data_IF_636075049785
#
_entry.id   IF_636075049785
#
_cell.length_a   1.000
_cell.length_b   1.000
_cell.length_c   1.000
_cell.angle_alpha   90.00
_cell.angle_beta   90.00
_cell.angle_gamma   90.00
#
_symmetry.space_group_name_H-M   'P 1'
#
loop_
_entity.id
_entity.type
_entity.pdbx_description
1 polymer ?
#
# COMPACT_ATOMS: atom_id res chain seq x y z
N UNK A 1 -4.84 -3.52 -29.96
CA UNK A 1 -4.44 -3.00 -28.80
C UNK A 1 -6.09 -3.15 -27.92
N UNK A 2 -6.14 -3.09 -26.84
CA UNK A 2 -7.67 -3.51 -26.31
C UNK A 2 -8.25 -2.20 -25.96
N UNK A 3 -9.59 -2.02 -26.27
CA UNK A 3 -10.56 -1.26 -26.73
C UNK A 3 -11.12 -0.80 -24.88
N UNK A 4 -10.17 0.34 -24.47
CA UNK A 4 -10.70 0.48 -22.73
C UNK A 4 -12.01 1.08 -22.59
N UNK A 5 -12.80 0.63 -21.67
CA UNK A 5 -14.13 1.55 -20.92
C UNK A 5 -13.92 2.67 -20.68
N UNK A 6 -14.87 3.95 -20.08
CA UNK A 6 -14.33 4.71 -19.14
C UNK A 6 -14.58 4.76 -17.87
N UNK A 7 -15.00 3.19 -17.14
CA UNK A 7 -14.46 2.81 -16.67
C UNK A 7 -13.36 2.44 -16.21
N UNK A 8 -12.33 2.04 -16.96
CA UNK A 8 -11.12 1.66 -17.37
C UNK A 8 -10.15 2.64 -17.15
N UNK A 9 -11.00 3.52 -17.34
CA UNK A 9 -9.81 5.00 -17.64
C UNK A 9 -9.79 5.98 -16.55
N UNK A 10 -11.06 5.98 -15.72
CA UNK A 10 -11.04 7.19 -15.01
C UNK A 10 -10.45 6.69 -13.32
N UNK A 11 -9.73 7.73 -13.20
CA UNK A 11 -9.04 7.67 -11.49
C UNK A 11 -9.61 7.51 -10.32
N UNK A 12 -9.14 6.52 -10.10
CA UNK A 12 -10.31 5.85 -8.28
C UNK A 12 -10.12 7.15 -7.75
N UNK A 13 -9.43 7.98 -6.96
CA UNK A 13 -9.38 8.70 -5.86
C UNK A 13 -10.39 9.73 -7.14
N UNK A 14 -10.26 10.58 -8.28
CA UNK A 14 -11.01 10.96 -9.07
C UNK A 14 -12.64 10.21 -8.66
N UNK A 15 -12.67 9.21 -8.95
CA UNK A 15 -14.50 8.70 -8.82
C UNK A 15 -14.97 8.70 -7.09
N UNK A 16 -13.65 8.99 -6.43
CA UNK A 16 -14.17 9.39 -4.90
C UNK A 16 -14.80 10.36 -4.79
N UNK A 17 -14.50 11.82 -5.47
CA UNK A 17 -14.80 13.08 -5.78
C UNK A 17 -16.56 12.65 -6.25
N UNK A 18 -16.45 12.34 -7.54
CA UNK A 18 -17.98 11.85 -8.03
C UNK A 18 -18.95 11.09 -6.91
N UNK A 19 -18.31 10.15 -6.23
CA UNK A 19 -19.11 9.34 -4.99
C UNK A 19 -19.96 9.91 -4.04
N UNK A 20 -18.78 10.45 -3.46
CA UNK A 20 -19.03 11.64 -2.45
C UNK A 20 -20.09 12.95 -2.91
N UNK A 21 -19.85 13.34 -3.90
CA UNK A 21 -20.56 14.32 -4.77
C UNK A 21 -19.71 15.77 -4.03
N UNK A 22 -18.42 15.88 -3.94
CA UNK A 22 -17.83 16.30 -3.88
C UNK A 22 -17.20 17.14 -5.25
N UNK A 23 -17.73 16.63 -6.19
CA UNK A 23 -17.65 17.23 -7.73
C UNK A 23 -18.44 16.80 -8.27
N UNK A 24 -19.10 18.13 -9.02
CA UNK A 24 -20.55 17.63 -9.85
C UNK A 24 -20.43 16.83 -11.49
N UNK A 25 -18.75 17.05 -11.82
CA UNK A 25 -18.73 16.14 -12.88
C UNK A 25 -17.47 15.70 -12.97
N UNK A 26 -16.91 14.57 -13.72
CA UNK A 26 -15.37 14.71 -13.68
C UNK A 26 -14.62 15.75 -14.10
N UNK A 27 -14.75 16.42 -14.92
CA UNK A 27 -14.20 17.82 -15.35
C UNK A 27 -13.61 18.33 -14.44
N UNK A 28 -14.60 18.55 -13.11
CA UNK A 28 -14.42 19.65 -11.92
C UNK A 28 -13.81 18.24 -10.85
N UNK A 29 -13.48 17.27 -10.74
CA UNK A 29 -13.15 16.12 -10.00
C UNK A 29 -11.42 16.26 -10.46
N UNK A 30 -11.25 16.34 -11.55
CA UNK A 30 -9.85 16.26 -12.41
C UNK A 30 -9.16 17.39 -12.30
N UNK A 31 -9.76 18.58 -12.06
CA UNK A 31 -9.46 19.88 -11.59
C UNK A 31 -9.28 20.06 -10.31
N UNK A 32 -10.39 19.57 -9.85
CA UNK A 32 -9.56 19.46 -7.99
C UNK A 32 -8.66 18.37 -7.57
N UNK A 33 -8.14 17.75 -8.10
CA UNK A 33 -7.03 16.42 -7.58
C UNK A 33 -6.19 17.20 -8.74
N UNK A 34 -5.94 17.75 -9.81
CA UNK A 34 -4.78 19.04 -10.72
C UNK A 34 -4.50 20.36 -9.56
N UNK A 35 -5.41 20.54 -8.28
CA UNK A 35 -4.77 21.77 -7.44
C UNK A 35 -3.99 20.89 -6.20
N UNK A 36 -3.91 19.32 -5.91
CA UNK A 36 -3.15 18.64 -5.12
C UNK A 36 -2.46 18.57 -5.16
N UNK A 37 -1.19 19.18 -4.38
CA UNK A 37 0.48 19.09 -4.74
C UNK A 37 0.81 18.55 -3.20
N UNK A 38 2.00 18.12 -3.79
CA UNK A 38 2.69 17.65 -2.25
C UNK A 38 4.51 18.31 -2.17
N UNK A 39 4.97 18.35 -1.11
CA UNK A 39 6.41 18.39 -1.29
C UNK A 39 7.27 17.34 -0.20
N UNK A 40 8.29 16.80 -0.47
CA UNK A 40 9.08 16.15 0.39
C UNK A 40 10.66 16.53 0.44
N UNK A 41 10.62 16.52 2.18
CA UNK A 41 11.86 17.12 2.26
C UNK A 41 13.09 15.84 3.04
N UNK A 42 14.02 15.56 2.68
CA UNK A 42 15.26 15.03 3.24
C UNK A 42 16.64 15.33 3.43
N UNK A 43 16.90 15.39 4.65
CA UNK A 43 18.33 15.67 5.34
C UNK A 43 19.34 15.34 4.57
N UNK A 44 20.43 15.85 5.09
CA UNK A 44 21.76 15.35 4.26
C UNK A 44 22.40 13.83 4.95
N UNK A 45 22.46 13.48 5.74
CA UNK A 45 22.55 12.50 6.48
C UNK A 45 21.30 11.33 6.29
N UNK A 46 20.22 11.76 5.73
CA UNK A 46 19.36 10.68 5.82
C UNK A 46 19.15 10.83 5.02
N UNK A 47 19.76 11.37 3.51
CA UNK A 47 19.43 11.05 1.95
C UNK A 47 20.31 10.28 1.85
N UNK A 48 21.46 9.65 2.68
CA UNK A 48 22.10 8.44 2.45
C UNK A 48 22.11 7.27 3.11
N UNK A 49 20.95 7.31 4.51
CA UNK A 49 20.61 6.13 4.97
C UNK A 49 19.46 5.49 4.50
N UNK A 50 19.81 4.32 3.89
CA UNK A 50 18.78 3.40 2.83
C UNK A 50 17.31 3.05 3.49
N UNK A 51 17.12 3.57 4.89
CA UNK A 51 15.94 3.52 5.41
C UNK A 51 15.25 5.15 5.41
N UNK A 52 16.02 5.96 5.68
CA UNK A 52 15.43 6.98 5.20
C UNK A 52 14.59 7.06 3.37
N UNK A 53 15.69 6.78 2.57
CA UNK A 53 15.54 6.42 0.97
C UNK A 53 13.93 5.88 1.11
N UNK A 54 14.08 4.20 1.72
CA UNK A 54 12.83 4.21 1.58
C UNK A 54 11.94 4.59 1.87
N UNK A 55 11.71 5.04 3.02
CA UNK A 55 10.75 6.31 3.55
C UNK A 55 10.37 6.78 2.35
N UNK A 56 11.30 8.40 1.74
CA UNK A 56 11.59 8.97 0.57
C UNK A 56 10.34 8.51 -0.57
N UNK A 57 11.58 7.48 -1.17
CA UNK A 57 10.76 6.94 -2.36
C UNK A 57 9.52 6.01 -2.58
N UNK A 58 9.10 5.20 -1.33
CA UNK A 58 7.44 4.97 -0.94
C UNK A 58 6.63 6.29 -0.65
N UNK A 59 7.23 7.53 -0.53
CA UNK A 59 6.50 8.54 -0.34
C UNK A 59 5.92 9.11 -1.76
N UNK A 60 6.94 9.15 -2.56
CA UNK A 60 7.18 9.56 -3.60
C UNK A 60 5.88 8.73 -4.75
N UNK A 61 6.64 7.47 -4.70
CA UNK A 61 5.76 6.51 -5.37
C UNK A 61 4.37 6.33 -5.19
N UNK A 62 3.93 6.88 -3.71
CA UNK A 62 2.50 6.84 -3.25
C UNK A 62 2.06 8.34 -3.96
N UNK A 63 2.61 9.31 -3.49
CA UNK A 63 2.38 10.53 -3.73
C UNK A 63 1.77 10.66 -5.29
N UNK A 64 3.05 10.77 -6.18
CA UNK A 64 2.60 10.57 -7.79
C UNK A 64 1.15 10.19 -7.88
N UNK A 65 0.30 9.40 -7.14
CA UNK A 65 -0.60 8.90 -7.76
C UNK A 65 -2.23 9.53 -6.70
N UNK A 66 -1.91 10.53 -6.14
CA UNK A 66 -2.39 10.88 -5.00
C UNK A 66 -2.48 12.83 -5.46
N UNK A 67 -1.75 13.33 -5.74
CA UNK A 67 -1.20 14.60 -6.01
C UNK A 67 -1.33 15.38 -7.48
N UNK A 68 -2.09 15.07 -8.40
CA UNK A 68 -1.85 15.52 -9.08
C UNK A 68 -1.18 16.66 -10.06
N UNK A 69 -1.61 17.36 -9.46
CA UNK A 69 -1.09 19.00 -9.20
C UNK A 69 0.71 18.97 -9.29
N UNK A 70 1.23 17.55 -8.44
CA UNK A 70 2.72 17.04 -8.78
C UNK A 70 3.19 16.89 -7.64
N UNK A 71 4.31 16.44 -7.62
CA UNK A 71 4.88 16.01 -6.49
C UNK A 71 6.72 16.60 -6.49
N UNK A 72 6.88 17.41 -5.73
CA UNK A 72 8.02 17.72 -5.44
C UNK A 72 9.11 17.62 -4.46
N UNK A 73 10.67 17.11 -4.81
CA UNK A 73 11.27 16.86 -3.68
C UNK A 73 12.31 17.79 -3.63
N UNK A 74 12.73 18.65 -2.20
CA UNK A 74 13.41 20.02 -2.34
C UNK A 74 15.07 19.42 -2.57
N UNK A 75 15.79 20.55 -3.24
CA UNK A 75 17.17 19.96 -3.68
C UNK A 75 17.73 19.03 -2.78
N UNK A 76 18.58 18.36 -2.29
CA UNK A 76 19.08 16.81 -2.30
C UNK A 76 20.84 16.96 -2.57
N UNK A 77 21.37 16.05 -1.70
CA UNK A 77 22.78 16.31 -1.94
C UNK A 77 22.80 15.15 -2.74
N UNK A 78 24.11 14.77 -3.31
CA UNK A 78 24.57 13.52 -4.49
C UNK A 78 24.85 12.83 -3.48
N UNK A 79 23.78 11.48 -3.90
CA UNK A 79 23.85 10.08 -3.04
C UNK A 79 23.25 8.85 -3.97
N UNK A 80 24.19 8.29 -3.71
CA UNK A 80 23.65 6.35 -4.16
C UNK A 80 22.67 5.82 -3.92
N UNK A 81 22.06 5.56 -4.97
CA UNK A 81 20.88 5.10 -4.52
C UNK A 81 21.30 3.11 -3.23
N UNK A 82 20.41 3.97 -1.92
CA UNK A 82 21.07 2.65 -0.65
C UNK A 82 19.95 1.82 -0.95
N UNK A 83 18.65 2.11 -1.61
CA UNK A 83 17.39 0.86 -1.09
C UNK A 83 17.81 0.01 -2.30
N UNK A 84 17.82 -1.38 -2.14
CA UNK A 84 17.96 -2.23 -3.15
C UNK A 84 16.64 -1.85 -4.61
N UNK A 85 15.90 -1.09 -4.64
CA UNK A 85 14.88 -1.22 -5.97
C UNK A 85 15.51 -0.81 -7.35
N UNK A 86 14.64 -1.12 -7.89
CA UNK A 86 16.00 -1.49 -9.56
C UNK A 86 15.29 0.22 -10.10
N UNK A 87 15.52 1.04 -9.36
CA UNK A 87 15.05 2.47 -10.05
C UNK A 87 16.53 3.47 -10.14
N UNK A 88 17.84 2.99 -10.73
CA UNK A 88 18.84 3.20 -10.82
C UNK A 88 19.81 3.53 -10.15
N UNK A 89 20.60 4.50 -10.15
CA UNK A 89 22.15 4.46 -9.38
C UNK A 89 21.79 4.99 -8.17
N UNK A 90 21.53 6.25 -8.41
CA UNK A 90 21.48 7.98 -7.65
C UNK A 90 20.09 7.63 -6.93
N UNK A 91 19.88 8.39 -5.55
CA UNK A 91 18.61 8.91 -5.41
C UNK A 91 17.77 10.09 -6.44
N UNK A 92 18.31 11.06 -6.79
CA UNK A 92 18.11 11.83 -7.71
C UNK A 92 17.27 10.71 -9.08
N UNK A 93 18.05 10.11 -9.18
CA UNK A 93 17.57 9.04 -10.37
C UNK A 93 16.09 8.38 -10.43
N UNK A 94 16.14 8.15 -8.95
CA UNK A 94 15.16 7.17 -8.24
C UNK A 94 14.11 7.89 -8.06
N UNK A 95 13.88 9.40 -7.94
CA UNK A 95 13.20 10.20 -8.00
C UNK A 95 12.50 10.90 -8.79
N UNK A 96 13.27 10.72 -9.77
CA UNK A 96 12.58 11.38 -11.39
C UNK A 96 12.17 9.99 -11.90
N UNK A 97 12.43 9.11 -11.97
CA UNK A 97 11.93 7.62 -12.52
C UNK A 97 10.65 7.43 -11.80
N UNK A 98 10.33 7.62 -10.73
CA UNK A 98 9.25 7.37 -9.53
C UNK A 98 8.26 8.86 -10.00
N UNK A 99 8.74 9.57 -11.12
CA UNK A 99 7.88 10.59 -11.20
C UNK A 99 7.63 12.01 -10.57
N UNK A 100 8.53 12.47 -9.53
CA UNK A 100 8.76 13.53 -8.87
C UNK A 100 9.48 14.40 -9.21
N UNK A 101 9.86 15.82 -9.25
CA UNK A 101 10.47 16.56 -9.38
C UNK A 101 11.25 17.21 -8.58
N UNK A 102 12.56 17.20 -8.77
CA UNK A 102 13.81 17.86 -7.77
C UNK A 102 13.47 19.27 -7.74
N UNK A 103 13.17 20.01 -7.35
CA UNK A 103 13.29 21.76 -6.71
C UNK A 103 12.80 22.14 -5.56
N UNK A 104 12.85 23.43 -5.44
CA UNK A 104 12.26 24.15 -4.40
C UNK A 104 10.45 24.24 -4.37
N UNK A 105 10.34 24.02 -3.42
CA UNK A 105 8.67 23.85 -3.52
C UNK A 105 7.90 24.62 -3.52
N UNK A 106 6.82 25.37 -4.31
CA UNK A 106 6.11 26.24 -4.48
C UNK A 106 5.46 26.84 -2.87
N UNK A 107 5.73 27.79 -2.81
CA UNK A 107 5.13 28.19 -1.03
C UNK A 107 3.71 28.08 -0.99
N UNK A 108 3.20 27.38 0.40
CA UNK A 108 1.90 26.90 0.76
C UNK A 108 1.55 25.18 0.49
N UNK A 109 2.66 24.71 -0.59
CA UNK A 109 2.71 23.29 -0.35
C UNK A 109 2.53 22.68 0.85
N UNK A 110 1.83 21.50 1.29
CA UNK A 110 1.83 20.23 2.14
C UNK A 110 3.55 19.68 1.88
N UNK A 111 3.71 19.89 3.38
CA UNK A 111 5.18 19.00 3.33
C UNK A 111 5.16 18.06 4.07
N UNK A 112 5.90 16.73 3.54
CA UNK A 112 6.60 15.93 4.65
C UNK A 112 8.26 16.01 4.61
N UNK A 113 8.17 15.92 5.98
CA UNK A 113 10.08 15.48 6.02
C UNK A 113 10.64 14.17 6.67
N UNK A 114 11.24 13.64 5.72
CA UNK A 114 11.85 12.22 6.22
C UNK A 114 12.82 12.47 7.50
N UNK A 115 12.22 11.48 8.31
CA UNK A 115 13.08 11.83 9.26
C UNK A 115 13.30 13.24 10.41
N UNK A 116 14.43 13.42 10.81
CA UNK A 116 15.01 15.17 10.84
C UNK A 116 14.52 15.36 12.55
N UNK A 117 15.18 16.25 13.13
CA UNK A 117 14.51 16.60 14.48
C UNK A 117 13.51 17.70 14.05
N UNK A 118 12.98 17.81 15.40
CA UNK A 118 11.70 18.70 15.38
C UNK A 118 12.41 20.15 15.12
N UNK A 119 11.21 20.93 13.86
CA UNK A 119 11.38 21.98 13.70
C UNK A 119 9.71 22.92 13.56
N UNK A 120 10.63 24.42 13.10
CA UNK A 120 9.40 25.14 13.06
C UNK A 120 8.62 24.64 11.63
N UNK A 121 7.03 25.06 11.51
CA UNK A 121 6.07 24.49 10.74
C UNK A 121 6.92 25.80 9.66
N UNK A 122 7.49 24.81 8.16
CA UNK A 122 7.29 25.87 6.66
C UNK A 122 6.05 25.74 5.94
N UNK A 123 4.99 24.89 5.93
CA UNK A 123 3.72 25.09 5.58
C UNK A 123 2.64 24.83 6.39
N UNK A 124 2.17 25.36 5.99
CA UNK A 124 0.17 24.79 6.66
C UNK A 124 0.16 23.86 7.42
N UNK A 125 0.14 22.24 6.48
CA UNK A 125 0.46 21.02 6.59
C UNK A 125 2.28 21.46 6.79
N UNK A 126 2.62 20.42 7.71
CA UNK A 126 4.25 20.05 8.05
C UNK A 126 4.20 18.95 9.05
N UNK A 127 4.65 17.52 8.71
CA UNK A 127 5.04 16.29 9.19
C UNK A 127 6.21 15.91 8.88
N UNK A 128 6.83 15.38 9.77
CA UNK A 128 7.96 14.00 10.30
C UNK A 128 7.46 12.58 9.62
N UNK A 129 7.81 11.80 8.93
CA UNK A 129 7.85 10.59 8.85
C UNK A 129 8.76 10.00 10.04
N UNK A 130 8.56 9.59 10.79
CA UNK A 130 9.50 8.92 11.87
C UNK A 130 9.22 7.77 12.15
N UNK A 131 10.29 6.49 12.05
CA UNK A 131 10.71 5.17 12.55
C UNK A 131 11.69 4.92 13.26
N UNK A 132 11.10 3.31 14.27
CA UNK A 132 12.22 2.73 15.04
C UNK A 132 12.01 1.56 15.27
N UNK A 133 12.79 0.24 14.89
CA UNK A 133 12.13 -1.19 14.90
C UNK A 133 11.37 -1.53 14.15
N UNK A 134 10.07 -1.96 14.62
CA UNK A 134 9.07 -2.31 14.02
C UNK A 134 8.51 -0.93 13.73
N UNK A 135 8.21 -0.03 14.04
CA UNK A 135 7.18 0.91 14.90
C UNK A 135 7.85 2.08 13.58
N UNK A 136 6.30 2.83 12.93
CA UNK A 136 6.68 3.55 11.80
C UNK A 136 5.49 4.60 12.09
N UNK A 137 5.33 5.77 11.86
CA UNK A 137 4.21 6.68 11.56
C UNK A 137 4.78 8.23 11.25
N UNK A 138 3.69 9.11 11.84
CA UNK A 138 4.19 10.67 11.87
C UNK A 138 3.86 11.03 12.81
N UNK A 139 4.65 12.51 13.19
CA UNK A 139 4.53 13.56 14.31
C UNK A 139 4.41 14.88 13.06
N UNK A 140 3.90 15.64 13.72
CA UNK A 140 3.80 17.39 13.61
C UNK A 140 5.39 17.72 13.54
N UNK A 141 5.71 18.66 12.85
CA UNK A 141 7.26 18.52 12.68
C UNK A 141 7.78 19.82 13.52
N UNK A 142 6.77 20.35 14.52
CA UNK A 142 7.29 21.24 15.60
C UNK A 142 7.69 19.84 16.78
N UNK A 143 6.91 18.65 16.99
CA UNK A 143 6.62 18.25 18.22
C UNK A 143 8.46 17.35 18.22
N UNK A 144 8.26 17.38 19.70
CA UNK A 144 9.67 16.79 20.07
C UNK A 144 9.65 15.31 20.15
N UNK A 145 8.28 14.62 20.20
CA UNK A 145 7.87 13.03 20.09
C UNK A 145 8.48 12.45 18.85
N UNK A 146 9.24 11.09 19.70
CA UNK A 146 9.77 10.17 18.21
C UNK A 146 9.87 8.93 18.88
N UNK A 147 9.40 7.74 17.93
CA UNK A 147 10.12 6.70 18.75
C UNK A 147 11.12 6.12 19.79
N UNK A 148 11.32 5.40 20.49
CA UNK A 148 12.81 5.55 20.58
C UNK A 148 13.09 4.50 20.06
N UNK A 149 14.57 4.53 20.09
CA UNK A 149 15.85 4.17 19.15
C UNK A 149 15.49 2.87 19.12
N UNK A 150 15.77 2.13 18.02
CA UNK A 150 15.61 0.50 18.04
C UNK A 150 16.40 0.57 16.49
N UNK A 151 17.00 -0.96 16.20
CA UNK A 151 17.32 -1.05 14.85
C UNK A 151 16.00 -0.93 13.57
N UNK A 152 16.28 -0.46 12.69
CA UNK A 152 15.01 -0.42 11.84
C UNK A 152 14.74 -1.84 11.22
N UNK A 153 13.36 -2.10 11.27
CA UNK A 153 12.75 -2.94 10.45
C UNK A 153 12.47 -2.70 9.41
N UNK A 154 12.78 -2.78 8.14
CA UNK A 154 13.04 -2.44 6.78
C UNK A 154 11.46 -1.94 6.30
N UNK A 155 10.33 -2.34 6.88
CA UNK A 155 8.81 -1.93 6.38
C UNK A 155 8.54 -0.95 7.45
N UNK A 156 9.02 -0.17 8.62
CA UNK A 156 8.95 0.50 9.40
C UNK A 156 8.90 1.89 8.67
N UNK A 157 9.71 2.20 7.46
CA UNK A 157 10.06 2.75 6.34
C UNK A 157 8.76 3.69 6.09
N UNK A 158 8.39 2.76 5.39
CA UNK A 158 7.24 1.98 4.32
C UNK A 158 5.67 2.33 5.27
N UNK A 159 5.60 2.54 6.19
CA UNK A 159 4.20 2.19 6.76
C UNK A 159 4.21 4.07 7.37
N UNK A 160 5.57 4.68 8.00
CA UNK A 160 5.56 5.76 8.13
C UNK A 160 5.21 6.55 6.89
N UNK A 161 5.87 6.80 5.56
CA UNK A 161 5.55 7.21 4.05
C UNK A 161 4.20 6.79 4.05
N UNK A 162 3.72 6.02 4.03
CA UNK A 162 1.98 5.29 3.16
C UNK A 162 1.15 6.38 4.20
N UNK A 163 1.25 6.15 6.16
CA UNK A 163 0.67 6.99 6.59
C UNK A 163 1.03 9.04 6.42
N UNK A 164 1.89 9.24 6.03
CA UNK A 164 2.35 10.51 5.85
C UNK A 164 1.41 11.27 4.46
N UNK A 165 1.20 10.16 3.66
CA UNK A 165 0.72 10.41 2.20
C UNK A 165 -0.98 10.46 2.42
N UNK A 166 -1.36 9.55 3.65
CA UNK A 166 -2.67 9.90 4.03
C UNK A 166 -3.04 10.85 4.87
N UNK A 167 -2.21 11.29 5.55
CA UNK A 167 -2.12 12.81 6.13
C UNK A 167 -2.57 13.44 5.72
N UNK A 168 -1.67 13.71 4.72
CA UNK A 168 -1.71 14.77 3.55
C UNK A 168 -2.90 14.88 2.70
N UNK A 169 -3.11 13.29 2.31
CA UNK A 169 -4.65 13.75 1.49
C UNK A 169 -5.69 14.02 2.28
N UNK A 170 -5.93 13.36 3.61
CA UNK A 170 -6.93 13.91 4.62
C UNK A 170 -6.98 15.58 4.79
N UNK A 171 -5.74 16.41 4.93
CA UNK A 171 -5.43 17.23 4.95
C UNK A 171 -6.04 18.28 3.26
N UNK A 172 -5.44 17.87 2.27
CA UNK A 172 -5.78 18.74 0.99
C UNK A 172 -7.36 18.41 0.73
N UNK A 173 -7.58 17.39 0.98
CA UNK A 173 -9.10 17.23 0.40
C UNK A 173 -10.12 17.51 1.71
N UNK A 174 -9.61 18.35 2.55
CA UNK A 174 -10.79 19.02 3.56
C UNK A 174 -12.09 18.07 5.03
N UNK A 175 -11.39 16.61 4.40
CA UNK A 175 -11.80 15.67 5.47
C UNK A 175 -11.66 15.24 6.91
N UNK A 176 -10.64 16.15 7.89
CA UNK A 176 -10.04 15.91 8.89
C UNK A 176 -9.37 17.68 8.94
N UNK A 177 -9.84 18.17 10.23
CA UNK A 177 -9.44 19.47 10.75
C UNK A 177 -8.02 19.05 11.07
N UNK A 178 -8.01 17.51 11.72
CA UNK A 178 -7.01 17.75 12.96
C UNK A 178 -5.27 16.94 11.75
N UNK A 179 -5.82 17.10 10.78
CA UNK A 179 -4.57 16.13 9.64
C UNK A 179 -3.74 17.01 9.68
N UNK A 180 -2.59 16.60 10.16
CA UNK A 180 -0.87 17.40 10.06
C UNK A 180 -0.74 17.98 11.43
N UNK A 181 -1.41 18.01 12.66
CA UNK A 181 -1.84 18.18 13.75
C UNK A 181 -1.22 16.95 14.87
N UNK A 182 -1.50 15.70 14.77
CA UNK A 182 -1.44 14.96 15.67
C UNK A 182 -0.65 13.77 15.31
N UNK A 183 -0.19 12.81 15.95
CA UNK A 183 0.92 11.73 15.72
C UNK A 183 0.19 10.43 15.17
N UNK A 184 0.38 9.68 14.45
CA UNK A 184 -0.21 8.53 13.63
C UNK A 184 0.92 7.87 13.50
N UNK A 185 0.68 6.46 14.20
CA UNK A 185 1.65 5.16 14.13
C UNK A 185 0.95 4.43 14.39
N UNK A 186 1.56 2.95 13.99
CA UNK A 186 1.49 1.52 14.09
C UNK A 186 2.91 1.06 14.46
N UNK A 187 2.77 0.18 15.29
CA UNK A 187 3.72 -1.19 15.47
C UNK A 187 3.43 -2.25 14.59
N UNK A 188 4.83 -2.68 13.62
CA UNK A 188 4.39 -4.02 12.64
C UNK A 188 4.75 -5.15 13.83
N UNK A 189 5.00 -5.28 15.20
CA UNK A 189 5.11 -6.51 15.87
C UNK A 189 4.09 -6.30 16.66
N UNK A 190 3.93 -5.69 17.29
CA UNK A 190 2.58 -5.83 17.86
C UNK A 190 1.28 -4.51 17.26
N UNK A 191 0.11 -5.10 16.06
CA UNK A 191 -1.04 -4.02 15.96
C UNK A 191 -1.50 -3.77 16.97
N UNK A 192 -1.48 -3.98 17.86
CA UNK A 192 -2.91 -4.18 18.96
C UNK A 192 -3.17 -2.54 19.26
N UNK A 193 -4.02 -1.92 19.14
CA UNK A 193 -4.63 -0.57 19.67
C UNK A 193 -3.90 0.12 21.11
N UNK A 194 -3.50 -0.81 22.02
CA UNK A 194 -2.71 -0.88 22.99
C UNK A 194 -1.48 -0.52 23.14
N UNK A 195 -1.13 -0.78 21.80
CA UNK A 195 0.44 -0.94 21.70
C UNK A 195 0.99 0.98 21.64
N UNK A 196 1.71 1.38 22.47
CA UNK A 196 2.51 2.83 22.19
C UNK A 196 3.51 2.51 21.20
N UNK A 197 3.24 2.86 19.61
CA UNK A 197 4.06 3.26 18.69
C UNK A 197 5.44 3.85 18.64
N UNK A 198 5.30 5.18 19.88
CA UNK A 198 6.27 6.16 20.74
C UNK A 198 7.19 5.06 21.51
N UNK A 199 6.65 4.19 22.43
CA UNK A 199 7.30 3.60 23.33
C UNK A 199 8.27 2.91 22.74
N UNK A 200 8.84 2.28 23.60
CA UNK A 200 10.27 0.94 23.72
C UNK A 200 9.20 -0.27 23.64
N UNK A 201 9.15 -1.05 22.88
CA UNK A 201 9.03 -2.81 23.04
C UNK A 201 9.84 -3.68 23.48
N UNK A 202 10.08 -3.98 24.72
CA UNK A 202 11.22 -4.78 25.14
C UNK A 202 11.22 -5.91 24.37
N UNK A 203 10.82 -6.86 23.50
CA UNK A 203 10.13 -7.33 22.74
C UNK A 203 10.54 -7.98 21.28
N UNK A 204 10.50 -6.39 20.22
CA UNK A 204 10.93 -6.30 19.23
C UNK A 204 12.33 -6.71 18.73
N UNK A 205 12.33 -7.96 17.95
CA UNK A 205 13.67 -8.47 17.53
C UNK A 205 14.00 -7.93 16.55
N UNK A 206 15.39 -8.06 16.05
CA UNK A 206 15.95 -7.63 15.25
C UNK A 206 15.78 -8.52 13.66
N UNK A 207 15.39 -8.08 12.64
CA UNK A 207 15.20 -8.63 11.74
C UNK A 207 16.21 -9.30 11.33
N UNK A 208 16.04 -10.73 11.07
CA UNK A 208 17.14 -11.99 10.91
C UNK A 208 16.41 -12.69 9.71
N UNK A 209 15.19 -13.10 9.51
CA UNK A 209 15.12 -14.42 8.85
C UNK A 209 13.66 -13.55 7.61
N UNK A 210 13.90 -13.85 6.49
CA UNK A 210 13.23 -13.64 5.61
C UNK A 210 12.47 -14.47 4.52
N UNK A 211 10.98 -14.43 4.21
CA UNK A 211 10.88 -15.72 3.50
C UNK A 211 11.65 -15.55 2.26
N UNK A 212 11.87 -17.55 1.93
CA UNK A 212 12.43 -17.99 1.03
C UNK A 212 11.51 -18.06 -0.20
N UNK A 213 10.00 -18.23 0.09
CA UNK A 213 9.61 -18.41 -1.13
C UNK A 213 8.17 -17.97 -0.63
N UNK A 214 7.41 -17.34 -1.54
CA UNK A 214 5.97 -16.77 -0.90
C UNK A 214 4.81 -17.10 -2.71
N UNK A 215 3.14 -17.08 -2.31
CA UNK A 215 2.79 -17.29 -3.80
C UNK A 215 2.10 -16.10 -3.42
N UNK A 216 2.08 -14.95 -4.29
CA UNK A 216 1.24 -13.79 -4.52
C UNK A 216 -0.16 -14.30 -5.36
N UNK A 217 -1.18 -13.91 -4.98
CA UNK A 217 -2.46 -14.60 -5.36
C UNK A 217 -2.92 -12.91 -5.81
N UNK A 218 -3.21 -12.40 -6.79
CA UNK A 218 -3.95 -11.15 -7.55
C UNK A 218 -2.84 -10.04 -7.06
N UNK A 219 -2.45 -9.63 -8.75
CA UNK A 219 -1.25 -8.63 -8.78
C UNK A 219 -1.75 -7.40 -9.22
N UNK A 220 -2.90 -6.77 -8.73
CA UNK A 220 -3.62 -5.44 -8.69
C UNK A 220 -3.12 -4.76 -7.95
N UNK A 221 -3.92 -3.37 -6.80
CA UNK A 221 -3.33 -2.67 -5.76
C UNK A 221 -2.52 -3.47 -4.79
N UNK A 222 -3.22 -4.80 -4.74
CA UNK A 222 -2.30 -5.16 -2.97
C UNK A 222 -1.29 -5.94 -3.69
N UNK A 223 -1.39 -6.82 -4.23
CA UNK A 223 -0.10 -7.54 -4.89
C UNK A 223 1.06 -7.04 -5.29
N UNK A 224 0.69 -5.68 -6.25
CA UNK A 224 2.11 -4.69 -6.27
C UNK A 224 2.60 -3.89 -4.97
N UNK A 225 1.72 -3.24 -4.30
CA UNK A 225 1.89 -2.86 -2.52
C UNK A 225 2.94 -4.35 -1.92
N UNK A 226 2.69 -5.86 -1.78
CA UNK A 226 3.26 -6.74 -1.43
C UNK A 226 4.72 -6.90 -2.07
N UNK A 227 5.09 -6.45 -3.76
CA UNK A 227 6.03 -7.01 -4.20
C UNK A 227 6.77 -5.34 -3.75
N UNK A 228 6.79 -4.40 -3.50
CA UNK A 228 7.00 -2.91 -3.07
C UNK A 228 7.55 -3.20 -1.84
N UNK A 229 7.10 -3.78 -0.55
CA UNK A 229 7.40 -4.25 0.51
C UNK A 229 8.61 -5.18 0.77
N UNK A 230 8.04 -6.54 -0.22
CA UNK A 230 9.62 -7.70 -0.23
C UNK A 230 10.83 -7.06 -1.02
N UNK A 231 9.80 -5.87 -1.84
CA UNK A 231 11.54 -5.24 -2.45
C UNK A 231 12.70 -4.66 -1.28
N UNK A 232 12.31 -3.83 -0.32
CA UNK A 232 12.49 -3.18 0.46
C UNK A 232 13.48 -4.32 1.83
N UNK A 233 12.70 -5.58 1.49
CA UNK A 233 13.50 -6.46 2.73
C UNK A 233 15.22 -6.50 2.43
N UNK A 234 15.97 -6.52 2.96
CA UNK A 234 17.37 -6.83 2.97
C UNK A 234 17.64 -7.66 2.80
N UNK A 235 17.74 -8.71 1.41
CA UNK A 235 17.84 -10.08 1.14
C UNK A 235 19.22 -9.69 1.02
N UNK A 236 20.19 -10.92 1.53
CA UNK A 236 21.78 -10.79 1.27
C UNK A 236 21.73 -11.52 0.16
N UNK A 237 21.11 -12.41 -0.43
CA UNK A 237 21.16 -12.95 -1.97
C UNK A 237 19.67 -12.64 -2.51
N UNK A 238 18.79 -11.80 -3.25
CA UNK A 238 17.72 -11.78 -3.40
C UNK A 238 16.88 -13.04 -4.71
N UNK A 239 18.02 -13.55 -5.19
CA UNK A 239 17.73 -14.86 -5.81
C UNK A 239 17.03 -15.61 -4.60
N UNK A 240 17.48 -15.67 -3.86
CA UNK A 240 16.75 -16.90 -2.81
C UNK A 240 15.36 -16.59 -2.42
N UNK A 241 14.89 -15.02 -2.45
CA UNK A 241 13.07 -15.85 -2.79
C UNK A 241 12.71 -15.79 -4.25
N UNK A 242 12.07 -16.76 -3.91
CA UNK A 242 11.02 -17.64 -4.87
C UNK A 242 10.07 -17.30 -5.05
N UNK A 243 9.04 -16.47 -6.42
CA UNK A 243 7.65 -15.90 -6.39
C UNK A 243 7.28 -16.68 -6.81
N UNK A 244 6.10 -17.07 -6.90
CA UNK A 244 4.84 -17.40 -7.44
C UNK A 244 3.51 -16.30 -7.16
N UNK A 245 3.65 -15.81 -8.91
CA UNK A 245 2.95 -14.61 -9.13
C UNK A 245 1.77 -14.85 -9.84
N UNK A 246 0.19 -15.02 -9.39
CA UNK A 246 -0.98 -14.96 -10.18
C UNK A 246 -1.80 -13.92 -10.54
N UNK A 247 -2.38 -14.18 -11.75
CA UNK A 247 -2.97 -12.94 -12.14
C UNK A 247 -3.73 -13.31 -13.37
N UNK A 248 -4.94 -13.29 -14.01
CA UNK A 248 -5.19 -13.31 -15.44
C UNK A 248 -5.32 -11.95 -15.99
N UNK A 249 -5.46 -10.95 -15.11
CA UNK A 249 -5.74 -9.50 -16.12
C UNK A 249 -4.67 -8.66 -16.63
N UNK A 250 -4.47 -7.81 -16.92
CA UNK A 250 -4.09 -7.06 -18.32
C UNK A 250 -3.83 -5.61 -17.41
N UNK A 251 -2.75 -5.13 -17.21
CA UNK A 251 -2.64 -3.54 -16.49
C UNK A 251 -3.43 -2.31 -17.63
N UNK A 252 -4.86 -1.83 -16.84
CA UNK A 252 -5.83 -0.77 -17.58
C UNK A 252 -5.01 0.24 -16.97
N UNK A 253 -5.62 1.39 -17.86
CA UNK A 253 -5.28 3.00 -17.55
C UNK A 253 -5.39 3.57 -16.37
N UNK A 254 -6.28 2.83 -15.21
CA UNK A 254 -7.31 2.83 -14.12
C UNK A 254 -6.31 2.36 -12.83
N UNK A 255 -5.30 1.31 -13.56
CA UNK A 255 -4.21 0.70 -12.83
C UNK A 255 -3.21 1.72 -12.09
N UNK A 256 -2.65 2.57 -12.54
CA UNK A 256 -1.71 3.49 -12.12
C UNK A 256 -2.36 4.54 -10.94
N UNK A 257 -3.45 4.39 -10.85
CA UNK A 257 -4.08 5.48 -9.67
C UNK A 257 -4.21 4.40 -8.52
N UNK A 258 -3.56 3.46 -8.24
CA UNK A 258 -3.73 2.54 -7.00
C UNK A 258 -2.93 2.00 -7.22
N UNK A 259 -1.94 0.99 -8.50
CA UNK A 259 -1.38 -0.09 -8.31
C UNK A 259 0.47 0.81 -8.07
N UNK A 260 1.30 0.77 -6.85
CA UNK A 260 2.56 1.32 -6.69
C UNK A 260 3.51 1.18 -7.71
N UNK A 261 3.50 0.08 -8.48
CA UNK A 261 4.43 -0.76 -9.74
C UNK A 261 4.11 -0.24 -10.86
N UNK A 262 2.64 0.15 -11.45
CA UNK A 262 2.39 0.33 -12.67
C UNK A 262 1.83 1.69 -13.02
N UNK A 263 2.62 2.28 -14.24
CA UNK A 263 2.23 3.28 -14.93
C UNK A 263 2.21 3.59 -16.45
N UNK A 264 1.56 4.63 -17.12
CA UNK A 264 0.99 4.18 -17.92
C UNK A 264 1.99 3.40 -19.50
N UNK A 265 3.56 2.95 -19.02
CA UNK A 265 3.68 2.44 -20.29
C UNK A 265 3.97 1.27 -19.94
N UNK A 266 3.30 0.16 -19.17
CA UNK A 266 2.72 -0.84 -19.16
C UNK A 266 1.21 -1.39 -19.58
N UNK A 267 0.64 -0.59 -19.72
CA UNK A 267 -1.05 -0.44 -20.50
C UNK A 267 -0.74 -1.42 -21.43
N UNK A 268 -1.84 -2.63 -21.25
CA UNK A 268 -1.92 -3.74 -22.04
C UNK A 268 -1.19 -4.65 -21.68
N UNK A 269 -0.28 -4.45 -20.66
CA UNK A 269 0.87 -5.99 -20.29
C UNK A 269 0.03 -6.59 -19.29
N UNK A 270 0.12 -8.49 -19.04
CA UNK A 270 -0.61 -9.04 -18.31
C UNK A 270 0.27 -8.50 -16.76
N UNK A 271 -0.62 -8.59 -16.09
CA UNK A 271 0.09 -8.24 -14.75
C UNK A 271 1.30 -9.19 -14.38
N UNK A 272 0.93 -10.45 -14.26
CA UNK A 272 1.99 -11.35 -14.32
C UNK A 272 3.28 -11.04 -14.79
N UNK A 273 3.00 -10.62 -16.12
CA UNK A 273 4.51 -10.37 -16.79
C UNK A 273 5.18 -8.80 -16.03
N UNK A 274 4.70 -8.08 -16.09
CA UNK A 274 4.74 -6.87 -15.33
C UNK A 274 5.36 -7.03 -14.20
N UNK A 275 4.76 -7.67 -13.42
CA UNK A 275 5.13 -7.70 -12.35
C UNK A 275 6.54 -8.47 -11.90
N UNK A 276 6.86 -10.29 -12.22
CA UNK A 276 7.62 -10.49 -12.71
C UNK A 276 8.77 -9.83 -13.38
N UNK A 277 8.89 -8.98 -14.42
CA UNK A 277 9.96 -8.15 -14.87
C UNK A 277 10.21 -7.30 -13.65
N UNK A 278 9.35 -6.92 -12.85
CA UNK A 278 10.17 -5.60 -11.89
C UNK A 278 10.84 -6.45 -10.70
N UNK A 279 10.47 -7.99 -10.76
CA UNK A 279 10.67 -8.80 -9.38
C UNK A 279 12.22 -9.20 -9.81
N UNK A 280 12.37 -9.50 -11.37
CA UNK A 280 12.72 -9.84 -11.82
C UNK A 280 14.76 -9.10 -11.40
N UNK A 281 14.22 -7.87 -12.08
CA UNK A 281 15.24 -6.72 -11.66
C UNK A 281 15.54 -6.25 -10.73
N UNK A 282 14.57 -6.95 -9.93
CA UNK A 282 15.12 -6.83 -7.85
C UNK A 282 15.92 -7.58 -7.83
N UNK A 283 16.33 -8.88 -8.51
CA UNK A 283 16.36 -9.85 -8.12
C UNK A 283 15.87 -11.40 -7.64
N UNK A 284 14.99 -11.31 -8.19
CA UNK A 284 14.22 -12.23 -7.47
C UNK A 284 13.76 -13.71 -8.43
N UNK A 285 13.70 -14.78 -7.79
CA UNK A 285 13.04 -15.46 -8.69
C UNK A 285 11.64 -15.93 -9.20
N UNK A 286 11.33 -15.56 -10.42
CA UNK A 286 10.00 -15.98 -10.50
C UNK A 286 9.09 -17.11 -11.20
N UNK A 287 7.85 -17.07 -10.90
CA UNK A 287 7.54 -18.09 -11.51
C UNK A 287 5.95 -17.56 -11.93
N UNK A 288 5.15 -17.56 -13.23
CA UNK A 288 3.71 -17.35 -13.40
C UNK A 288 3.00 -17.94 -13.81
N UNK A 289 1.66 -17.89 -12.94
CA UNK A 289 0.58 -18.13 -13.18
C UNK A 289 -0.51 -17.53 -13.85
N UNK A 290 -0.62 -17.49 -15.16
CA UNK A 290 -1.60 -17.05 -16.05
C UNK A 290 -3.49 -17.61 -15.53
N UNK A 291 -3.74 -17.87 -14.68
CA UNK A 291 -4.70 -19.04 -13.91
C UNK A 291 -5.95 -18.95 -13.40
N UNK A 292 -7.17 -18.68 -13.59
CA UNK A 292 -8.00 -18.28 -12.66
C UNK A 292 -7.83 -19.15 -11.15
N UNK A 293 -7.99 -18.48 -9.74
CA UNK A 293 -7.52 -19.08 -8.45
C UNK A 293 -9.34 -19.05 -8.29
N UNK A 294 -9.60 -20.38 -7.53
CA UNK A 294 -10.61 -21.02 -7.53
C UNK A 294 -10.69 -22.21 -6.64
N UNK A 295 -11.89 -22.65 -6.33
CA UNK A 295 -11.88 -23.87 -5.44
C UNK A 295 -11.33 -25.32 -5.59
N UNK A 296 -10.95 -25.39 -7.36
CA UNK A 296 -10.62 -26.40 -8.04
C UNK A 296 -9.29 -26.60 -7.82
N UNK A 297 -8.12 -25.02 -7.40
CA UNK A 297 -7.09 -25.22 -7.66
C UNK A 297 -6.60 -25.88 -6.19
N UNK A 298 -4.89 -26.57 -6.23
CA UNK A 298 -5.01 -27.64 -5.57
C UNK A 298 -3.24 -27.39 -5.71
N UNK A 299 -2.50 -26.70 -4.59
CA UNK A 299 -1.50 -26.01 -4.79
C UNK A 299 -0.22 -27.79 -4.82
N UNK A 300 0.28 -27.99 -5.22
CA UNK A 300 1.60 -29.28 -4.94
C UNK A 300 2.74 -29.01 -4.10
N UNK A 301 3.25 -30.14 -3.53
CA UNK A 301 4.17 -30.19 -2.31
C UNK A 301 5.32 -29.21 -2.32
N UNK A 302 5.62 -29.14 -3.68
CA UNK A 302 7.22 -28.25 -3.57
C UNK A 302 6.95 -27.04 -4.33
N UNK A 303 5.48 -26.61 -4.08
CA UNK A 303 5.19 -25.11 -4.45
C UNK A 303 4.95 -24.02 -3.17
N UNK A 304 5.20 -22.94 -2.72
CA UNK A 304 5.05 -22.07 -1.71
C UNK A 304 4.55 -22.62 -0.37
N UNK A 305 4.23 -22.93 0.33
CA UNK A 305 3.48 -22.97 1.88
C UNK A 305 2.94 -21.95 1.77
N UNK A 306 3.15 -20.73 1.41
CA UNK A 306 2.74 -19.28 2.15
C UNK A 306 1.91 -18.37 0.81
N UNK A 307 1.03 -18.28 1.05
CA UNK A 307 0.40 -17.55 0.16
C UNK A 307 -0.10 -15.87 0.50
N UNK A 308 0.27 -14.85 0.42
CA UNK A 308 -0.02 -13.28 -0.05
C UNK A 308 -1.88 -13.14 -0.76
N UNK A 309 -2.54 -12.70 -0.53
CA UNK A 309 -3.91 -12.94 -0.96
C UNK A 309 -4.21 -11.07 -1.21
N UNK A 310 -4.53 -10.44 -2.59
CA UNK A 310 -4.85 -8.96 -2.72
C UNK A 310 -5.99 -9.32 -3.66
N UNK A 311 -6.71 -10.66 -3.59
CA UNK A 311 -7.81 -10.68 -4.86
C UNK A 311 -8.98 -9.58 -4.52
N UNK A 312 -9.79 -9.61 -5.31
CA UNK A 312 -11.06 -8.26 -5.02
C UNK A 312 -12.48 -9.21 -5.32
N UNK A 313 -12.35 -10.12 -4.98
CA UNK A 313 -13.31 -10.93 -5.05
C UNK A 313 -14.26 -12.02 -4.13
N UNK A 314 -14.92 -12.44 -3.67
CA UNK A 314 -15.29 -13.03 -2.80
C UNK A 314 -15.31 -14.44 -3.16
N UNK A 315 -16.00 -15.07 -4.16
CA UNK A 315 -15.69 -16.37 -4.44
C UNK A 315 -14.17 -16.88 -4.69
N UNK A 316 -13.27 -16.20 -5.34
CA UNK A 316 -11.40 -16.61 -4.71
C UNK A 316 -11.12 -16.52 -3.56
N UNK A 317 -11.37 -15.37 -2.23
CA UNK A 317 -11.43 -15.62 -0.98
C UNK A 317 -11.83 -17.12 -0.23
N UNK A 318 -13.34 -17.20 -0.54
CA UNK A 318 -14.21 -18.49 0.16
C UNK A 318 -12.71 -19.86 -0.51
N UNK A 319 -12.02 -19.61 -1.67
CA UNK A 319 -11.35 -20.62 -1.31
C UNK A 319 -10.12 -21.03 -0.94
N UNK A 320 -9.47 -20.06 -0.23
CA UNK A 320 -8.19 -19.50 0.67
C UNK A 320 -7.43 -20.88 1.05
N UNK A 321 -8.57 -21.35 1.89
CA UNK A 321 -8.15 -22.20 2.97
C UNK A 321 -8.73 -23.81 2.46
N UNK A 322 -8.65 -23.90 1.31
CA UNK A 322 -9.45 -25.34 0.94
C UNK A 322 -8.73 -25.51 -0.67
N UNK A 323 -7.11 -24.98 -0.74
CA UNK A 323 -6.42 -25.35 -1.90
C UNK A 323 -4.96 -26.19 -1.75
N UNK A 324 -4.78 -25.81 0.11
CA UNK A 324 -3.92 -26.49 0.42
C UNK A 324 -2.15 -25.72 0.60
N UNK A 325 -2.42 -24.46 0.81
CA UNK A 325 -1.35 -23.40 1.67
C UNK A 325 -1.97 -23.84 2.99
N UNK A 326 -0.70 -23.53 4.02
CA UNK A 326 -0.60 -24.06 5.37
C UNK A 326 -0.50 -22.81 6.27
N UNK A 327 -0.33 -21.40 5.25
CA UNK A 327 -0.01 -20.16 5.83
C UNK A 327 -0.36 -19.10 4.62
N UNK A 328 -2.07 -18.78 4.78
CA UNK A 328 -2.22 -17.59 3.73
C UNK A 328 -2.30 -16.19 5.13
N UNK A 329 -1.63 -15.37 4.10
CA UNK A 329 -2.24 -13.49 4.75
C UNK A 329 -2.91 -12.71 3.50
N UNK A 330 -4.52 -12.19 3.90
CA UNK A 330 -5.58 -12.00 2.83
C UNK A 330 -5.26 -10.64 3.10
N UNK A 331 -5.75 -9.39 2.55
CA UNK A 331 -5.77 -8.35 2.54
C UNK A 331 -7.49 -8.03 1.80
N UNK A 332 -8.34 -7.10 2.09
CA UNK A 332 -9.48 -6.51 1.94
C UNK A 332 -9.68 -4.88 2.36
N UNK A 333 -9.00 -4.17 1.02
CA UNK A 333 -9.46 -2.90 1.16
C UNK A 333 -10.96 -2.46 0.92
N UNK A 334 -11.89 -1.18 1.39
CA UNK A 334 -12.96 -0.94 1.15
C UNK A 334 -13.13 -0.60 -0.12
N UNK A 335 -14.64 -0.66 -0.53
CA UNK A 335 -14.41 -0.12 -2.18
C UNK A 335 -14.99 1.31 -2.27
N UNK A 336 -16.34 1.05 -1.26
CA UNK A 336 -16.95 3.04 -1.49
C UNK A 336 -16.07 3.65 -1.45
N UNK A 337 -16.66 5.53 -1.59
CA UNK A 337 -16.35 6.25 -1.29
C UNK A 337 -16.41 6.74 0.36
N UNK A 338 -16.86 6.00 1.11
CA UNK A 338 -16.63 6.33 2.43
C UNK A 338 -15.38 5.75 3.65
N UNK A 339 -15.61 4.20 2.87
CA UNK A 339 -14.71 3.06 3.51
C UNK A 339 -13.37 2.59 2.89
N UNK A 340 -12.86 3.25 1.51
CA UNK A 340 -12.13 3.43 1.10
C UNK A 340 -10.47 2.90 1.53
N UNK A 341 -10.50 3.52 2.96
CA UNK A 341 -9.40 3.54 3.76
C UNK A 341 -9.59 2.59 4.90
N UNK A 342 -10.59 1.91 4.89
CA UNK A 342 -10.84 0.42 5.71
C UNK A 342 -9.83 -0.48 4.88
N UNK A 343 -9.22 -1.39 5.54
CA UNK A 343 -7.92 -1.86 5.83
C UNK A 343 -8.64 -3.29 6.56
N UNK A 344 -9.07 -4.70 5.82
CA UNK A 344 -8.84 -5.97 6.86
C UNK A 344 -7.81 -6.92 6.51
N UNK A 345 -7.47 -7.61 7.13
CA UNK A 345 -6.84 -8.61 7.08
C UNK A 345 -7.10 -9.89 7.87
N UNK A 346 -6.94 -10.89 7.19
CA UNK A 346 -6.98 -12.11 7.64
C UNK A 346 -6.17 -12.81 7.75
N UNK A 347 -6.13 -13.97 8.45
CA UNK A 347 -4.72 -15.19 8.23
C UNK A 347 -5.89 -16.36 8.19
N UNK A 348 -5.43 -17.30 7.70
CA UNK A 348 -5.65 -18.50 7.27
C UNK A 348 -4.78 -19.52 7.66
N UNK A 349 -5.16 -20.98 8.20
CA UNK A 349 -6.56 -21.13 8.90
C UNK A 349 -6.65 -20.26 10.12
N UNK A 350 -7.97 -20.05 9.95
CA UNK A 350 -8.25 -19.14 10.98
C UNK A 350 -9.18 -20.03 12.06
N UNK A 351 -10.06 -19.40 13.19
CA UNK A 351 -11.59 -20.13 13.77
C UNK A 351 -12.74 -20.08 13.07
N UNK A 352 -12.45 -19.24 11.65
CA UNK A 352 -13.83 -20.04 10.95
C UNK A 352 -13.52 -19.88 9.70
N UNK A 353 -13.65 -20.65 8.96
CA UNK A 353 -13.09 -20.45 7.36
C UNK A 353 -13.54 -19.71 6.61
N UNK A 354 -12.73 -19.75 5.39
CA UNK A 354 -12.93 -18.62 4.47
C UNK A 354 -14.49 -18.70 4.27
N UNK A 355 -14.59 -19.77 3.56
CA UNK A 355 -16.63 -19.40 2.99
C UNK A 355 -17.14 -18.70 3.82
N UNK A 356 -17.04 -19.00 5.52
CA UNK A 356 -17.64 -18.41 6.41
C UNK A 356 -17.44 -16.89 6.85
N UNK A 357 -16.29 -16.71 6.39
CA UNK A 357 -15.83 -15.05 6.29
C UNK A 357 -16.53 -13.87 5.59
N UNK A 358 -16.44 -14.39 4.46
CA UNK A 358 -16.61 -14.11 2.97
C UNK A 358 -18.31 -14.76 2.41
N UNK A 359 -18.79 -14.36 2.88
CA UNK A 359 -20.39 -15.06 2.77
C UNK A 359 -21.10 -14.07 1.79
N UNK A 360 -21.84 -14.07 0.70
CA UNK A 360 -22.38 -13.43 -0.53
C UNK A 360 -22.23 -11.41 -0.90
N UNK A 361 -22.68 -11.40 -1.48
CA UNK A 361 -22.23 -9.98 -2.02
C UNK A 361 -22.76 -8.60 -1.02
N UNK A 362 -22.38 -8.13 -0.21
CA UNK A 362 -22.57 -6.98 0.36
C UNK A 362 -23.38 -6.17 -0.80
N UNK A 363 -24.66 -5.92 -0.95
CA UNK A 363 -24.89 -4.84 -1.72
C UNK A 363 -24.27 -3.55 -1.89
N UNK A 364 -23.52 -3.07 -3.26
CA UNK A 364 -22.85 -1.34 -3.31
C UNK A 364 -23.95 -0.13 -3.25
N UNK A 365 -23.47 0.77 -2.33
CA UNK A 365 -24.14 1.67 -2.12
C UNK A 365 -24.15 2.54 -3.25
N UNK A 366 -26.19 2.53 -3.44
CA UNK A 366 -26.45 3.07 -4.32
C UNK A 366 -26.01 4.84 -4.97
N UNK A 367 -25.25 4.94 -6.04
CA UNK A 367 -24.37 6.53 -6.19
C UNK A 367 -24.52 6.81 -7.69
N UNK A 368 -25.66 6.38 -8.68
CA UNK A 368 -26.27 6.45 -9.75
C UNK A 368 -26.65 8.17 -9.38
N UNK A 369 -27.58 8.24 -8.43
CA UNK A 369 -28.14 9.32 -8.60
C UNK A 369 -27.59 10.62 -8.12
N UNK A 370 -25.89 10.56 -7.79
CA UNK A 370 -25.44 12.01 -7.32
C UNK A 370 -25.45 12.43 -9.02
N UNK A 371 -24.90 14.04 -8.86
CA UNK A 371 -24.89 14.76 -9.89
C UNK A 371 -24.32 14.50 -11.39
N UNK A 372 -22.97 14.24 -11.28
CA UNK A 372 -21.93 13.67 -11.51
C UNK A 372 -22.44 12.78 -12.47
N UNK A 373 -23.05 11.31 -12.10
CA UNK A 373 -23.49 10.65 -12.95
C UNK A 373 -25.02 11.09 -13.30
N UNK A 374 -25.78 11.74 -12.89
CA UNK A 374 -27.33 12.09 -13.73
C UNK A 374 -26.64 13.02 -14.97
N UNK A 375 -25.51 14.00 -14.61
CA UNK A 375 -25.33 14.52 -15.88
C UNK A 375 -24.55 14.21 -16.51
N UNK A 376 -23.89 12.54 -16.62
CA UNK A 376 -23.51 12.26 -17.49
C UNK A 376 -24.41 11.16 -18.52
N UNK A 377 -25.00 10.99 -17.76
CA UNK A 377 -26.56 9.98 -18.79
C UNK A 377 -27.25 11.39 -19.34
N UNK A 378 -27.68 12.47 -18.67
CA UNK A 378 -28.20 13.85 -19.32
C UNK A 378 -27.49 14.29 -20.89
N UNK A 379 -26.26 14.37 -20.54
CA UNK A 379 -25.19 15.03 -21.59
C UNK A 379 -25.19 13.58 -22.75
N UNK A 380 -25.26 12.83 -22.48
CA UNK A 380 -24.94 11.84 -23.27
C UNK A 380 -23.88 11.39 -23.35
N UNK A 381 -22.69 11.75 -22.36
CA UNK A 381 -21.03 11.54 -22.21
C UNK A 381 -21.41 9.64 -22.05
N UNK A 382 -22.39 9.24 -21.53
CA UNK A 382 -22.47 7.83 -20.73
C UNK A 382 -23.53 7.45 -20.92
N UNK A 383 -24.07 6.13 -21.84
CA UNK A 383 -25.22 5.80 -21.03
C UNK A 383 -25.70 4.75 -20.23
N UNK A 384 -26.97 4.60 -19.91
CA UNK A 384 -27.24 3.60 -18.49
C UNK A 384 -25.75 2.50 -18.19
N UNK A 385 -25.80 2.06 -19.26
CA UNK A 385 -25.12 0.27 -18.78
C UNK A 385 -23.23 1.29 -18.79
N UNK A 386 -23.12 2.10 -18.92
CA UNK A 386 -21.45 3.04 -18.85
C UNK A 386 -21.38 3.63 -17.70
N UNK A 387 -22.55 4.11 -17.05
CA UNK A 387 -22.70 4.72 -15.82
C UNK A 387 -22.47 3.58 -14.95
N UNK A 388 -23.53 2.15 -14.92
CA UNK A 388 -23.71 1.14 -13.90
C UNK A 388 -22.14 0.53 -13.89
N UNK A 389 -21.39 0.10 -15.08
CA UNK A 389 -20.03 -0.12 -15.43
C UNK A 389 -19.27 0.95 -13.98
N UNK A 390 -19.32 2.49 -14.55
CA UNK A 390 -18.82 3.21 -13.66
C UNK A 390 -18.68 3.01 -11.95
N UNK A 391 -20.20 3.13 -11.61
CA UNK A 391 -20.31 3.57 -10.42
C UNK A 391 -20.43 1.77 -9.52
N UNK A 392 -20.01 0.43 -10.20
CA UNK A 392 -19.58 -0.26 -9.64
C UNK A 392 -18.18 -0.72 -9.60
N UNK A 393 -17.36 0.41 -10.27
CA UNK A 393 -15.67 0.38 -9.47
C UNK A 393 -15.23 0.66 -8.50
N UNK A 394 -14.64 -0.16 -7.77
CA UNK A 394 -14.06 0.50 -6.42
C UNK A 394 -13.05 1.84 -6.69
N UNK A 395 -13.48 2.42 -5.43
CA UNK A 395 -12.62 3.87 -4.63
C UNK A 395 -11.07 3.02 -4.50
N UNK A 396 -10.17 3.46 -4.50
CA UNK A 396 -8.74 2.95 -4.16
C UNK A 396 -8.24 4.23 -3.66
N UNK A 397 -7.30 3.75 -3.00
CA UNK A 397 -5.73 5.00 -2.88
C UNK A 397 -4.38 4.22 -2.80
N UNK A 398 -3.53 4.69 -3.42
CA UNK A 398 -1.87 3.65 -3.43
C UNK A 398 -1.64 3.16 -1.81
N UNK A 399 -1.61 4.63 -0.68
CA UNK A 399 -1.45 4.53 0.11
C UNK A 399 -2.03 3.77 1.32
N UNK A 400 -3.38 2.80 1.19
CA UNK A 400 -4.27 2.27 1.80
C UNK A 400 -3.55 1.05 1.77
N UNK A 401 -2.79 0.47 0.44
CA UNK A 401 -2.50 -0.82 -0.24
C UNK A 401 -1.05 -0.82 0.04
N UNK A 402 -0.80 0.08 0.68
CA UNK A 402 0.92 0.09 1.37
C UNK A 402 0.84 -0.29 2.59
N UNK A 403 -0.18 0.52 3.44
CA UNK A 403 -0.77 0.11 5.07
C UNK A 403 -0.69 -1.24 5.32
N UNK A 404 -1.72 -1.64 4.20
CA UNK A 404 -2.06 -3.08 4.21
C UNK A 404 -1.36 -3.52 3.99
N UNK A 405 0.07 -3.66 2.75
CA UNK A 405 0.53 -4.17 2.75
C UNK A 405 1.96 -4.84 3.55
N UNK A 406 2.31 -3.51 4.41
CA UNK A 406 3.64 -3.39 5.76
C UNK A 406 2.89 -4.13 6.67
N UNK A 407 1.73 -4.51 7.09
CA UNK A 407 0.67 -5.36 7.93
C UNK A 407 0.69 -6.62 7.14
N UNK A 408 0.32 -6.75 6.28
CA UNK A 408 0.47 -8.65 5.83
C UNK A 408 1.84 -9.07 5.82
N UNK A 409 2.75 -8.31 4.94
CA UNK A 409 4.27 -8.81 5.04
C UNK A 409 4.69 -8.97 6.51
N UNK A 410 4.27 -8.59 7.32
CA UNK A 410 5.06 -8.42 8.49
C UNK A 410 3.92 -9.57 9.57
N UNK A 411 3.05 -10.33 8.88
CA UNK A 411 2.05 -11.23 9.74
C UNK A 411 3.33 -12.79 9.53
N UNK A 412 3.91 -12.69 8.00
CA UNK A 412 5.19 -13.42 7.59
C UNK A 412 6.21 -13.71 8.56
N UNK A 413 6.48 -12.50 8.78
CA UNK A 413 7.65 -12.03 9.72
C UNK A 413 7.33 -12.25 10.41
N UNK A 414 6.38 -12.24 11.47
CA UNK A 414 6.16 -12.46 12.47
C UNK A 414 6.14 -13.47 13.10
N UNK A 415 5.61 -14.59 12.13
CA UNK A 415 5.78 -15.86 11.99
C UNK A 415 7.03 -16.64 12.38
N UNK A 416 8.12 -16.33 11.18
CA UNK A 416 9.61 -16.48 10.95
C UNK A 416 10.22 -16.11 12.13
N UNK A 417 9.86 -15.13 13.06
CA UNK A 417 10.66 -14.95 14.51
C UNK A 417 10.18 -15.01 15.86
N UNK A 418 8.97 -16.17 15.50
CA UNK A 418 8.55 -16.59 16.86
C UNK A 418 7.50 -15.87 17.15
N UNK A 419 7.10 -14.26 16.81
CA UNK A 419 6.19 -13.29 17.24
C UNK A 419 4.80 -13.49 17.35
N UNK A 420 3.68 -13.35 17.75
CA UNK A 420 2.27 -13.22 17.66
C UNK A 420 1.96 -13.47 16.52
N UNK A 421 0.95 -14.20 15.93
CA UNK A 421 0.60 -13.71 14.47
C UNK A 421 -1.02 -13.48 14.71
N UNK A 422 -1.55 -12.12 13.97
CA UNK A 422 -2.90 -12.29 14.31
C UNK A 422 -3.92 -12.79 13.17
N UNK A 423 -5.20 -13.41 13.48
CA UNK A 423 -6.34 -13.69 12.78
C UNK A 423 -7.50 -13.16 12.18
N UNK A 424 -6.95 -11.98 12.52
CA UNK A 424 -8.01 -10.02 12.01
C UNK A 424 -7.47 -9.38 12.67
N UNK A 425 -6.76 -8.46 11.55
CA UNK A 425 -6.43 -6.85 11.63
C UNK A 425 -7.12 -6.36 11.02
N UNK A 426 -8.10 -5.14 11.64
CA UNK A 426 -9.23 -4.02 11.07
C UNK A 426 -8.76 -2.80 11.70
N UNK A 427 -8.65 -2.03 10.79
CA UNK A 427 -7.70 -0.91 10.92
C UNK A 427 -8.76 0.47 9.63
N UNK A 428 -8.78 1.47 9.92
CA UNK A 428 -9.31 2.86 9.02
C UNK A 428 -8.05 3.56 9.22
N UNK A 429 -7.71 4.06 8.01
CA UNK A 429 -6.56 5.14 7.87
C UNK A 429 -7.34 6.87 8.36
N UNK A 430 -8.41 6.73 8.47
CA UNK A 430 -9.04 7.97 8.92
C UNK A 430 -8.44 8.08 10.14
N UNK A 431 -9.12 6.86 11.00
CA UNK A 431 -9.00 7.18 12.63
C UNK A 431 -7.89 5.59 12.85
N UNK A 432 -6.25 5.60 12.40
CA UNK A 432 -6.19 4.08 13.37
C UNK A 432 -5.70 3.66 14.49
N UNK A 433 -6.11 4.90 15.53
CA UNK A 433 -6.32 4.79 17.33
C UNK A 433 -7.18 3.45 17.37
N UNK A 434 -7.97 3.49 16.25
CA UNK A 434 -9.64 2.75 16.84
C UNK A 434 -9.74 1.43 16.43
N UNK A 435 -8.48 0.63 15.97
CA UNK A 435 -8.25 -0.53 15.06
C UNK A 435 -8.32 -2.02 16.18
N UNK A 436 -8.32 -2.29 15.27
CA UNK A 436 -9.16 -3.96 16.13
C UNK A 436 -8.19 -5.20 15.62
N UNK A 437 -7.58 -5.82 17.29
CA UNK A 437 -6.75 -7.20 15.94
C UNK A 437 -7.53 -8.31 17.27
N UNK A 438 -7.10 -9.09 16.19
CA UNK A 438 -7.21 -10.89 17.61
C UNK A 438 -6.34 -11.86 16.91
N UNK A 439 -5.64 -12.33 18.09
CA UNK A 439 -4.85 -12.74 18.12
C UNK A 439 -5.47 -14.60 17.19
N UNK A 440 -4.39 -15.32 16.43
CA UNK A 440 -4.90 -16.24 15.84
C UNK A 440 -4.76 -17.40 17.12
N UNK A 441 -5.54 -18.21 17.09
CA UNK A 441 -5.15 -19.53 18.22
C UNK A 441 -4.90 -21.10 17.43
N UNK A 442 -4.49 -20.89 16.53
CA UNK A 442 -3.47 -21.73 15.32
C UNK A 442 -2.24 -21.88 16.06
N UNK A 443 -1.83 -23.16 15.78
CA UNK A 443 -0.26 -22.97 16.57
C UNK A 443 0.70 -23.80 15.10
N UNK A 444 1.10 -22.38 14.68
CA UNK A 444 1.91 -22.56 13.66
C UNK A 444 3.63 -23.13 14.13
N UNK A 445 3.65 -23.22 15.44
CA UNK A 445 4.96 -23.75 15.88
C UNK A 445 5.82 -24.51 15.05
N UNK A 446 5.44 -25.35 14.75
CA UNK A 446 5.57 -26.81 13.73
C UNK A 446 5.67 -26.29 12.04
N UNK A 447 5.13 -25.37 11.41
CA UNK A 447 5.05 -24.83 10.54
C UNK A 447 6.80 -24.62 9.95
N UNK A 448 7.64 -24.50 8.84
CA UNK A 448 8.66 -23.88 8.44
C UNK A 448 8.14 -23.81 6.83
N UNK A 449 7.89 -22.51 6.75
CA UNK A 449 7.69 -22.11 5.56
C UNK A 449 9.38 -21.75 4.50
N UNK A 450 10.39 -22.09 5.26
CA UNK A 450 11.72 -21.90 4.19
C UNK A 450 11.80 -20.36 4.19
N UNK A 451 12.93 -20.11 4.76
CA UNK A 451 13.45 -18.92 5.25
C UNK A 451 14.88 -18.76 4.58
N UNK A 452 15.70 -17.60 4.50
CA UNK A 452 16.82 -16.60 4.46
C UNK A 452 17.14 -16.37 5.17
N UNK A 453 18.59 -16.05 5.42
CA UNK A 453 18.97 -14.87 5.89
C UNK A 453 19.45 -13.02 5.52
N UNK A 454 18.81 -12.29 6.55
CA UNK A 454 19.13 -10.95 5.92
C UNK A 454 20.63 -10.89 5.75
#
# INVERSE_FOLDING_TARGET
MTAFTAADKLHRLVKQALDSGAAASIAEAEALFAGYRLALRIGEEAARDRHHQAALLTAVALARRVFLGGVSVAPLPDAPLAVPLPFGATLAEAIVGLGASIGEPAAGTPVIEIGGAPSPRCAPFHVRAVFAGWRGGIVPAPAEAAPVPAPVMALAPMLAAALAVNEAFLYVSGHASVAGRRAVGLSLWDPAAGCDWLGGTVTEPVLLLLPARLWLIGLGHLGQAYLWALGLLPFARPQDLSLVLQDIDIITPSTESTSILSDYTLINIKKTRAMAAWAERRGFSTVIHERLFDALFRRQDDEPAVALCGLDNGAGRQALDQVGFDFVVEAGLGRGHRDFRAIRLHTLPASRPASQIWRGAQADDQVEDRPAYKGMITSGALDRCGVTLLAGKAVGAPFVGAVAATLAVSEVLRLLHGGAVHELIDVDLKAPEYRTTVLTQQDFSTLNPGYVPV
#
